data_IF_535771212016
#
_entry.id   IF_535771212016
#
_cell.length_a   1.000
_cell.length_b   1.000
_cell.length_c   1.000
_cell.angle_alpha   90.00
_cell.angle_beta   90.00
_cell.angle_gamma   90.00
#
_symmetry.space_group_name_H-M   'P 1'
#
loop_
_entity.id
_entity.type
_entity.pdbx_description
1 polymer ?
#
# COMPACT_ATOMS: atom_id res chain seq x y z
N UNK A 1 4.75 25.32 7.34
CA UNK A 1 5.29 24.76 6.35
C UNK A 1 4.93 25.10 4.98
N UNK A 2 6.13 25.77 3.94
CA UNK A 2 5.62 26.70 2.91
C UNK A 2 4.90 25.34 2.13
N UNK A 3 3.98 25.51 0.87
CA UNK A 3 3.22 24.98 0.27
C UNK A 3 4.57 23.80 -0.28
N UNK A 4 4.17 22.22 -0.45
CA UNK A 4 5.31 21.10 -0.58
C UNK A 4 5.31 21.28 -2.44
N UNK A 5 6.12 21.19 -3.01
CA UNK A 5 6.42 21.31 -4.48
C UNK A 5 6.02 19.61 -4.76
N UNK A 6 5.51 18.83 -5.07
CA UNK A 6 5.07 17.38 -5.23
C UNK A 6 5.90 17.05 -6.51
N UNK A 7 6.22 17.94 -7.23
CA UNK A 7 7.19 17.55 -8.46
C UNK A 7 8.74 17.50 -7.72
N UNK A 8 9.26 17.90 -6.99
CA UNK A 8 10.40 17.80 -6.59
C UNK A 8 10.79 15.95 -6.26
N UNK A 9 9.50 15.83 -5.82
CA UNK A 9 9.44 13.87 -5.24
C UNK A 9 8.93 13.22 -6.13
N UNK A 10 8.33 13.50 -7.76
CA UNK A 10 8.22 12.49 -8.60
C UNK A 10 9.17 11.57 -9.05
N UNK A 11 8.85 10.48 -8.82
CA UNK A 11 8.88 9.13 -9.20
C UNK A 11 9.42 9.08 -10.81
N UNK A 12 10.35 8.74 -11.52
CA UNK A 12 10.93 8.90 -12.70
C UNK A 12 10.32 7.24 -13.05
N UNK A 13 9.53 7.76 -14.38
CA UNK A 13 9.28 6.60 -15.51
C UNK A 13 7.72 6.69 -14.86
N UNK A 14 7.16 7.24 -14.08
CA UNK A 14 5.92 7.52 -13.71
C UNK A 14 5.05 9.03 -14.00
N UNK A 15 3.84 9.32 -13.90
CA UNK A 15 3.47 10.38 -13.78
C UNK A 15 2.61 11.22 -12.90
N UNK A 16 2.44 10.10 -11.82
CA UNK A 16 1.65 10.22 -10.36
C UNK A 16 2.22 9.50 -8.88
N UNK A 17 3.42 9.14 -9.42
CA UNK A 17 3.77 8.20 -7.92
C UNK A 17 5.10 9.08 -7.44
N UNK A 18 4.78 9.40 -5.99
CA UNK A 18 6.00 10.23 -5.33
C UNK A 18 6.69 9.71 -4.23
N UNK A 19 8.05 9.92 -3.70
CA UNK A 19 8.72 9.71 -2.66
C UNK A 19 9.10 10.76 -1.88
N UNK A 20 8.57 10.45 -0.84
CA UNK A 20 8.72 11.85 0.28
C UNK A 20 9.87 11.46 0.73
N UNK A 21 11.00 11.34 1.26
CA UNK A 21 11.64 11.22 2.25
C UNK A 21 11.70 12.13 3.68
N UNK A 22 12.03 11.35 4.68
CA UNK A 22 11.92 12.26 6.14
C UNK A 22 10.80 13.11 6.62
N UNK A 23 9.48 12.55 6.01
CA UNK A 23 8.36 13.32 6.20
C UNK A 23 7.75 13.13 7.58
N UNK A 24 8.14 12.44 8.22
CA UNK A 24 7.99 12.74 10.02
C UNK A 24 9.84 12.66 10.03
N UNK A 25 9.52 13.37 11.50
CA UNK A 25 10.85 13.24 12.42
C UNK A 25 11.17 11.94 12.91
N UNK A 26 12.42 11.94 13.20
CA UNK A 26 12.99 10.39 14.48
C UNK A 26 12.38 10.77 15.29
N UNK A 27 12.30 11.70 16.15
CA UNK A 27 11.13 11.83 17.44
C UNK A 27 9.91 11.74 17.13
N UNK A 28 9.39 11.91 16.49
CA UNK A 28 7.94 11.68 15.46
C UNK A 28 7.73 10.21 15.66
N UNK A 29 8.66 9.40 14.80
CA UNK A 29 8.77 7.99 14.07
C UNK A 29 8.75 7.33 15.88
N UNK A 30 9.74 7.42 16.89
CA UNK A 30 9.54 6.84 17.93
C UNK A 30 8.42 7.00 18.89
N UNK A 31 7.81 8.16 18.76
CA UNK A 31 6.25 8.02 19.22
C UNK A 31 5.37 7.36 18.78
N UNK A 32 5.45 7.57 17.25
CA UNK A 32 4.64 6.56 16.78
C UNK A 32 4.78 5.50 16.92
N UNK A 33 5.82 5.12 16.43
CA UNK A 33 6.08 3.32 17.05
C UNK A 33 5.73 2.99 18.78
N UNK A 34 5.90 3.80 19.58
CA UNK A 34 6.16 3.42 20.55
C UNK A 34 4.15 3.34 21.07
N UNK A 35 3.15 4.49 20.44
CA UNK A 35 1.67 4.18 20.45
C UNK A 35 1.43 2.99 19.36
N UNK A 36 1.81 2.80 18.83
CA UNK A 36 1.43 1.56 18.07
C UNK A 36 1.50 0.06 18.64
N UNK A 37 2.49 -0.03 19.27
CA UNK A 37 2.73 -1.11 20.06
C UNK A 37 2.44 -0.88 21.82
N UNK A 38 2.12 0.02 22.42
CA UNK A 38 0.98 0.76 23.41
C UNK A 38 -0.29 -0.04 23.15
N UNK A 39 -1.20 0.06 21.71
CA UNK A 39 -2.28 -0.09 21.96
C UNK A 39 -2.48 -1.43 22.01
N UNK A 40 -4.15 -1.60 22.62
CA UNK A 40 -4.20 -2.90 23.56
C UNK A 40 -4.79 -3.88 22.47
N UNK A 41 -4.83 -5.29 23.10
CA UNK A 41 -4.57 -6.51 22.03
C UNK A 41 -5.70 -6.71 21.03
N UNK A 42 -7.16 -5.85 22.07
CA UNK A 42 -8.32 -6.03 20.49
C UNK A 42 -8.32 -5.09 18.73
N UNK A 43 -7.41 -3.96 19.16
CA UNK A 43 -6.67 -3.07 17.90
C UNK A 43 -6.01 -4.21 17.41
N UNK A 44 -5.17 -5.26 17.54
CA UNK A 44 -4.40 -6.12 16.93
C UNK A 44 -5.42 -7.21 16.12
N UNK A 45 -5.60 -7.23 14.79
CA UNK A 45 -5.71 -8.52 13.85
C UNK A 45 -4.30 -8.88 13.19
N UNK A 46 -4.78 -10.64 13.62
CA UNK A 46 -3.71 -11.19 13.10
C UNK A 46 -4.08 -11.97 11.79
N UNK A 47 -3.16 -11.73 10.91
CA UNK A 47 -3.10 -12.06 9.43
C UNK A 47 -2.43 -14.00 9.49
N UNK A 48 -2.19 -14.89 8.65
CA UNK A 48 -1.27 -16.13 8.94
C UNK A 48 0.37 -15.29 8.96
N UNK A 49 0.89 -14.59 8.40
CA UNK A 49 2.06 -13.96 8.89
C UNK A 49 2.29 -12.71 9.04
N UNK A 50 1.65 -12.10 9.53
CA UNK A 50 1.68 -10.54 9.65
C UNK A 50 0.64 -10.25 10.68
N UNK A 51 0.87 -8.84 11.90
CA UNK A 51 -0.47 -8.20 12.63
C UNK A 51 -0.56 -6.71 11.59
N UNK A 52 -1.54 -6.49 11.86
CA UNK A 52 -1.91 -5.20 11.65
C UNK A 52 -3.18 -4.48 12.67
N UNK A 53 -3.30 -3.11 12.68
CA UNK A 53 -4.69 -2.45 13.33
C UNK A 53 -5.08 -1.79 12.04
N UNK A 54 -6.77 -1.08 12.32
CA UNK A 54 -7.09 -0.57 11.46
C UNK A 54 -7.89 0.51 12.14
N UNK A 55 -7.59 1.84 11.58
CA UNK A 55 -8.13 2.96 12.34
C UNK A 55 -8.93 3.83 11.05
N UNK A 56 -10.28 4.56 12.20
CA UNK A 56 -10.76 5.54 10.95
C UNK A 56 -12.34 5.05 11.00
N UNK A 57 -12.66 3.16 11.01
CA UNK A 57 -13.68 2.60 11.14
C UNK A 57 -13.37 1.28 10.37
N UNK A 58 -14.45 0.41 10.43
CA UNK A 58 -14.42 -0.82 9.70
C UNK A 58 -15.40 -0.69 8.30
N UNK A 59 -14.98 -1.38 7.29
CA UNK A 59 -15.41 -1.80 6.11
C UNK A 59 -16.74 -2.59 6.32
N UNK A 60 -18.19 -2.22 5.78
CA UNK A 60 -19.16 -3.17 5.80
C UNK A 60 -18.93 -4.39 4.44
N UNK A 61 -19.72 -5.61 4.60
CA UNK A 61 -19.71 -6.31 2.78
C UNK A 61 -20.06 -5.65 1.52
N UNK A 62 -20.57 -4.34 2.04
CA UNK A 62 -20.93 -3.10 0.79
C UNK A 62 -19.92 -2.15 0.75
N UNK A 63 -18.46 -2.19 0.98
CA UNK A 63 -17.67 -1.82 0.85
C UNK A 63 -17.94 -0.47 1.20
N UNK A 64 -19.03 0.08 2.31
CA UNK A 64 -18.97 1.43 3.33
C UNK A 64 -18.97 1.04 4.59
N UNK A 65 -18.03 2.56 4.85
CA UNK A 65 -17.38 2.64 6.29
C UNK A 65 -17.92 2.91 7.00
N UNK A 66 -17.79 2.26 8.17
CA UNK A 66 -18.36 2.94 9.66
C UNK A 66 -17.69 3.20 10.52
N UNK A 67 -17.80 4.71 10.59
CA UNK A 67 -16.65 5.59 10.83
C UNK A 67 -16.27 5.86 12.16
N UNK A 68 -15.13 5.50 12.71
CA UNK A 68 -14.47 5.81 14.24
C UNK A 68 -13.58 6.55 14.26
N UNK A 69 -13.28 7.29 15.78
CA UNK A 69 -12.61 8.31 15.58
C UNK A 69 -11.32 7.66 15.51
N UNK A 70 -10.11 8.14 15.11
CA UNK A 70 -8.70 7.98 14.36
C UNK A 70 -8.06 8.02 15.66
N UNK A 71 -7.04 7.52 16.00
CA UNK A 71 -6.29 7.52 17.54
C UNK A 71 -5.32 9.18 17.21
N UNK A 72 -5.64 9.71 18.36
CA UNK A 72 -4.88 11.07 18.35
C UNK A 72 -3.08 11.11 18.41
N UNK A 73 -2.76 9.96 17.76
CA UNK A 73 -1.31 10.05 17.77
C UNK A 73 -1.33 10.15 16.08
N UNK A 74 -2.08 10.35 15.13
CA UNK A 74 -1.97 10.42 13.67
C UNK A 74 -2.76 11.70 13.26
N UNK A 75 -3.87 12.39 14.04
CA UNK A 75 -4.32 13.51 13.83
C UNK A 75 -4.48 14.55 14.57
N UNK A 76 -3.62 14.81 15.51
CA UNK A 76 -3.01 15.56 16.54
C UNK A 76 -1.94 15.92 16.56
N UNK A 77 -0.76 14.67 17.18
CA UNK A 77 0.23 14.92 17.12
C UNK A 77 1.22 13.43 16.60
N UNK A 78 1.78 13.53 16.21
CA UNK A 78 2.05 14.20 15.05
C UNK A 78 0.61 14.16 14.20
N UNK A 79 0.47 15.13 13.12
CA UNK A 79 -0.28 15.00 13.06
C UNK A 79 -0.01 14.62 11.14
N UNK A 80 0.03 13.45 11.18
CA UNK A 80 0.06 12.56 9.61
C UNK A 80 -1.27 12.72 8.88
N UNK A 81 -2.35 13.09 9.53
CA UNK A 81 -3.47 13.00 8.27
C UNK A 81 -3.47 14.72 7.93
N UNK A 82 -3.55 15.58 8.64
CA UNK A 82 -3.50 16.81 8.24
C UNK A 82 -1.92 17.05 7.28
N UNK A 83 -1.14 16.73 7.35
CA UNK A 83 0.29 16.94 6.66
C UNK A 83 -0.17 16.15 5.11
N UNK A 84 -0.53 14.67 4.98
CA UNK A 84 -1.15 14.31 4.20
C UNK A 84 -2.21 15.16 3.19
N UNK A 85 -3.59 15.53 4.05
CA UNK A 85 -3.83 16.27 3.51
C UNK A 85 -3.41 18.03 2.49
N UNK A 86 -2.57 18.33 3.47
CA UNK A 86 -1.83 19.71 2.64
C UNK A 86 -1.35 19.29 1.79
N UNK A 87 -0.67 18.06 1.61
CA UNK A 87 -0.45 18.12 0.18
C UNK A 87 -1.00 18.48 -1.16
N UNK A 88 -2.50 17.79 -0.26
CA UNK A 88 -3.83 18.19 -1.83
C UNK A 88 -4.11 17.02 -2.70
N UNK A 89 -3.41 15.75 -2.49
CA UNK A 89 -3.17 14.37 -3.24
C UNK A 89 -4.71 14.07 -3.17
N UNK A 90 -5.50 14.49 -1.86
CA UNK A 90 -6.64 13.84 -1.84
C UNK A 90 -8.10 14.76 -2.22
N UNK A 91 -7.56 15.41 -2.85
CA UNK A 91 -8.55 17.34 -3.00
C UNK A 91 -9.68 16.72 -3.68
N UNK A 92 -9.75 15.74 -5.07
CA UNK A 92 -10.64 15.06 -5.17
C UNK A 92 -11.40 14.08 -4.60
N UNK A 93 -11.05 13.91 -4.04
CA UNK A 93 -11.55 12.51 -2.90
C UNK A 93 -13.03 13.26 -2.30
N UNK A 94 -13.60 12.04 -1.93
CA UNK A 94 -15.25 13.05 -1.09
C UNK A 94 -15.17 13.44 0.39
N UNK A 95 -13.92 13.31 0.58
CA UNK A 95 -13.38 13.99 2.14
C UNK A 95 -12.59 14.69 1.93
N UNK A 96 -11.47 15.11 0.85
CA UNK A 96 -10.57 15.38 0.56
C UNK A 96 -9.49 15.37 1.52
N UNK A 97 -9.44 14.34 2.24
CA UNK A 97 -8.50 13.65 3.40
C UNK A 97 -8.67 12.27 3.32
N UNK A 98 -7.66 11.60 4.15
CA UNK A 98 -7.53 10.33 4.14
C UNK A 98 -8.50 10.12 5.61
N UNK A 99 -9.52 9.19 5.58
CA UNK A 99 -10.82 8.85 6.58
C UNK A 99 -10.62 7.50 7.19
N UNK A 100 -9.39 6.35 6.70
CA UNK A 100 -8.96 5.24 7.02
C UNK A 100 -7.88 4.55 6.63
N UNK A 101 -7.11 4.55 7.74
CA UNK A 101 -5.29 3.89 7.74
C UNK A 101 -5.81 2.34 7.86
N UNK A 102 -5.07 1.58 7.63
CA UNK A 102 -4.06 0.31 7.77
C UNK A 102 -3.15 0.39 8.32
N UNK A 103 -2.75 -0.26 9.52
CA UNK A 103 -0.97 0.11 9.68
C UNK A 103 -0.76 -1.66 10.09
N UNK A 104 -0.03 -1.92 9.17
CA UNK A 104 0.51 -3.36 8.93
C UNK A 104 2.07 -3.08 9.89
N UNK A 105 2.43 -4.28 10.20
CA UNK A 105 3.67 -4.51 11.35
C UNK A 105 4.57 -5.67 10.66
N UNK A 106 5.61 -5.76 9.84
CA UNK A 106 6.31 -6.68 9.24
C UNK A 106 7.44 -6.51 9.71
N UNK A 107 7.58 -7.96 10.59
CA UNK A 107 8.95 -8.49 11.11
C UNK A 107 10.03 -9.39 10.08
N UNK A 108 11.34 -9.08 10.05
CA UNK A 108 12.35 -9.66 8.80
C UNK A 108 11.64 -11.28 8.10
N UNK A 109 11.46 -11.25 7.27
CA UNK A 109 11.15 -12.42 6.56
C UNK A 109 9.62 -12.46 6.33
N UNK A 110 8.65 -11.40 6.39
CA UNK A 110 7.49 -11.19 6.01
C UNK A 110 7.08 -10.09 5.11
N UNK A 111 5.91 -10.13 4.35
CA UNK A 111 5.68 -9.43 3.39
C UNK A 111 4.29 -9.77 2.92
N UNK A 112 3.85 -9.30 1.88
CA UNK A 112 2.59 -9.41 1.04
C UNK A 112 2.89 -9.71 -0.42
N UNK A 113 1.64 -10.59 -0.67
CA UNK A 113 2.08 -11.09 -2.24
C UNK A 113 1.41 -9.63 -2.68
N UNK A 114 1.43 -9.75 -4.34
CA UNK A 114 0.75 -9.06 -5.42
C UNK A 114 -0.50 -8.74 -4.91
N UNK A 115 -0.86 -7.75 -5.08
CA UNK A 115 -2.44 -7.50 -4.33
C UNK A 115 -3.05 -6.11 -4.54
N UNK A 116 -4.24 -5.62 -4.99
CA UNK A 116 -4.63 -4.89 -5.27
C UNK A 116 -5.98 -4.50 -3.56
N UNK A 117 -5.99 -3.08 -3.68
CA UNK A 117 -6.04 -2.47 -2.23
C UNK A 117 -8.27 -2.58 -2.39
N UNK A 118 -8.61 -2.48 -3.50
CA UNK A 118 -10.19 -3.37 -3.57
C UNK A 118 -10.94 -1.77 -3.77
N UNK A 119 -11.83 -2.24 -4.30
CA UNK A 119 -13.09 -0.98 -4.79
C UNK A 119 -13.55 0.15 -3.85
N UNK A 120 -13.00 0.06 -2.85
CA UNK A 120 -13.78 0.87 -1.84
C UNK A 120 -13.15 2.52 -1.85
N UNK A 121 -11.98 2.52 -2.10
CA UNK A 121 -11.36 3.81 -1.99
C UNK A 121 -11.23 4.31 -3.30
N UNK A 122 -11.33 5.91 -2.97
CA UNK A 122 -10.71 6.95 -4.09
C UNK A 122 -9.13 6.46 -4.18
N UNK A 123 -9.27 6.86 -5.84
CA UNK A 123 -7.78 5.98 -6.61
C UNK A 123 -6.45 6.80 -6.00
N UNK A 124 -6.31 7.02 -4.86
CA UNK A 124 -5.07 7.73 -4.05
C UNK A 124 -4.63 6.62 -3.26
N UNK A 125 -3.55 6.48 -2.93
CA UNK A 125 -3.04 5.84 -1.59
C UNK A 125 -1.82 6.88 -1.02
N UNK A 126 -1.58 7.01 0.34
CA UNK A 126 -0.49 7.49 0.59
C UNK A 126 0.39 6.42 2.06
N UNK A 127 1.52 6.14 1.86
CA UNK A 127 1.81 4.83 2.58
C UNK A 127 2.88 5.49 3.66
N UNK A 128 2.82 5.86 5.19
CA UNK A 128 4.34 5.85 5.51
C UNK A 128 4.90 5.12 6.01
N UNK A 129 6.01 4.74 5.96
CA UNK A 129 7.10 3.59 6.28
C UNK A 129 7.80 4.45 7.37
N UNK A 130 8.11 3.44 8.69
CA UNK A 130 8.56 3.81 9.83
C UNK A 130 9.39 2.52 10.32
N UNK A 131 10.49 2.47 10.84
CA UNK A 131 11.91 2.00 11.84
C UNK A 131 12.61 1.07 10.62
N UNK A 132 11.96 0.42 9.55
CA UNK A 132 12.87 -0.16 8.77
C UNK A 132 12.61 0.33 7.56
N UNK A 133 13.79 -0.35 6.54
CA UNK A 133 13.31 -0.11 4.96
C UNK A 133 12.14 -1.38 4.64
N UNK A 134 12.25 -1.18 3.70
CA UNK A 134 11.82 -2.41 2.30
C UNK A 134 12.08 -2.31 0.79
N UNK A 135 11.84 -3.02 0.01
CA UNK A 135 11.72 -3.14 -1.67
C UNK A 135 10.15 -3.48 -1.68
N UNK A 136 9.38 -2.34 -2.49
CA UNK A 136 8.49 -2.02 -2.68
C UNK A 136 8.07 -2.22 -4.29
N UNK A 137 7.16 -3.36 -4.80
CA UNK A 137 6.99 -3.39 -5.80
C UNK A 137 5.31 -3.18 -6.48
N UNK A 138 5.47 -2.77 -7.80
CA UNK A 138 4.80 -2.75 -9.07
C UNK A 138 4.73 -3.80 -9.59
N UNK A 139 3.46 -4.46 -10.07
CA UNK A 139 3.57 -5.59 -10.73
C UNK A 139 1.98 -5.53 -11.73
N UNK A 140 1.87 -5.95 -13.06
CA UNK A 140 1.43 -6.35 -13.74
C UNK A 140 0.50 -7.65 -14.34
N UNK A 141 -0.89 -8.09 -14.20
CA UNK A 141 -1.23 -8.85 -14.87
C UNK A 141 -0.71 -9.17 -16.23
N UNK A 142 -0.22 -11.03 -16.75
CA UNK A 142 -0.09 -10.83 -18.23
C UNK A 142 -0.47 -10.76 -18.68
N UNK A 143 -0.51 -10.33 -20.10
CA UNK A 143 -1.04 -9.85 -21.23
C UNK A 143 -1.69 -10.94 -21.22
N UNK A 144 -3.10 -11.43 -22.31
CA UNK A 144 -3.80 -12.42 -22.12
C UNK A 144 -2.93 -12.51 -23.76
N UNK A 145 -2.26 -13.83 -24.11
CA UNK A 145 -1.60 -14.21 -25.69
C UNK A 145 -2.73 -15.17 -26.63
N UNK A 146 -3.06 -14.09 -27.57
CA UNK A 146 -4.04 -14.33 -28.19
C UNK A 146 -3.92 -15.81 -28.84
N UNK A 147 -1.99 -16.36 -28.96
CA UNK A 147 -1.84 -17.47 -29.40
C UNK A 147 -1.76 -18.57 -28.38
N UNK A 148 -1.99 -18.47 -27.38
CA UNK A 148 -2.54 -19.45 -26.53
C UNK A 148 -3.74 -19.78 -26.10
N UNK A 149 -4.87 -19.56 -27.03
CA UNK A 149 -5.93 -20.39 -26.53
C UNK A 149 -5.62 -21.52 -27.33
N UNK A 150 -6.13 -22.44 -26.57
CA UNK A 150 -6.76 -23.68 -27.37
C UNK A 150 -7.92 -23.67 -28.50
N UNK A 151 -7.10 -24.59 -29.69
CA UNK A 151 -7.54 -24.29 -30.92
C UNK A 151 -9.22 -25.31 -31.04
N UNK A 152 -10.56 -24.65 -31.03
CA UNK A 152 -11.26 -25.72 -30.49
C UNK A 152 -10.92 -26.88 -31.57
N UNK A 153 -10.92 -28.40 -30.38
CA UNK A 153 -11.27 -29.12 -30.64
C UNK A 153 -12.70 -29.66 -30.95
N UNK A 154 -12.94 -30.37 -31.82
CA UNK A 154 -13.72 -30.46 -32.59
C UNK A 154 -15.38 -31.23 -31.67
N UNK A 155 -16.45 -30.72 -31.70
CA UNK A 155 -17.60 -31.29 -31.14
C UNK A 155 -17.80 -32.16 -30.85
N UNK A 156 -17.54 -33.51 -29.93
CA UNK A 156 -18.34 -34.23 -29.65
C UNK A 156 -19.80 -34.13 -28.89
N UNK A 157 -21.08 -34.04 -29.80
CA UNK A 157 -22.41 -34.03 -28.98
C UNK A 157 -22.51 -34.93 -27.53
N UNK A 158 -23.37 -34.24 -27.13
CA UNK A 158 -24.34 -34.55 -25.64
C UNK A 158 -24.95 -33.61 -25.04
N UNK A 159 -26.28 -33.78 -25.22
CA UNK A 159 -27.21 -33.10 -25.05
C UNK A 159 -27.29 -32.93 -23.31
N UNK A 160 -27.78 -31.89 -22.85
CA UNK A 160 -28.41 -31.71 -21.55
C UNK A 160 -28.70 -30.23 -21.59
N UNK A 161 -30.42 -29.97 -20.95
CA UNK A 161 -30.63 -28.95 -21.19
C UNK A 161 -31.13 -28.44 -20.06
N UNK A 162 -30.91 -27.01 -19.87
CA UNK A 162 -31.86 -25.82 -19.23
C UNK A 162 -31.35 -25.25 -18.27
N UNK A 163 -31.04 -24.00 -18.10
CA UNK A 163 -31.66 -22.61 -17.61
C UNK A 163 -30.43 -21.48 -16.86
N UNK A 164 -30.64 -20.65 -17.36
CA UNK A 164 -30.07 -19.23 -17.39
C UNK A 164 -29.50 -19.15 -15.32
N UNK A 165 -28.47 -18.64 -15.40
CA UNK A 165 -27.49 -17.36 -14.73
C UNK A 165 -27.04 -16.58 -15.28
N UNK A 166 -27.25 -15.59 -15.45
CA UNK A 166 -26.20 -14.30 -15.73
C UNK A 166 -25.80 -13.68 -14.45
N UNK A 167 -24.39 -13.48 -14.41
CA UNK A 167 -24.23 -12.68 -12.99
C UNK A 167 -23.56 -13.58 -11.62
N UNK A 168 -22.41 -13.83 -12.40
CA UNK A 168 -21.08 -13.93 -11.40
C UNK A 168 -19.28 -13.85 -12.06
N UNK A 169 -19.37 -12.43 -11.96
CA UNK A 169 -17.84 -11.45 -12.21
C UNK A 169 -17.10 -12.88 -12.06
N UNK A 170 -16.84 -13.84 -12.95
CA UNK A 170 -15.40 -14.33 -13.06
C UNK A 170 -13.90 -14.47 -12.93
N UNK A 171 -13.99 -13.31 -11.45
CA UNK A 171 -12.48 -13.47 -11.24
C UNK A 171 -11.60 -14.82 -11.78
N UNK A 172 -11.31 -15.67 -13.13
CA UNK A 172 -10.51 -16.31 -13.74
C UNK A 172 -9.24 -15.62 -13.08
N UNK A 173 -8.60 -16.36 -12.19
CA UNK A 173 -6.95 -15.58 -11.41
C UNK A 173 -6.38 -15.58 -12.94
N UNK A 174 -6.40 -14.02 -12.74
CA UNK A 174 -5.36 -13.70 -14.21
C UNK A 174 -3.95 -13.84 -13.58
N UNK A 175 -2.80 -14.58 -14.17
CA UNK A 175 -1.67 -14.40 -14.10
C UNK A 175 -0.95 -13.51 -13.91
N UNK A 176 -0.23 -13.38 -12.79
CA UNK A 176 0.41 -12.12 -12.50
C UNK A 176 1.86 -12.15 -12.92
N UNK A 177 2.11 -11.43 -13.95
CA UNK A 177 3.67 -10.79 -14.46
C UNK A 177 4.93 -11.10 -13.47
N UNK A 178 5.60 -11.96 -13.47
CA UNK A 178 6.61 -12.06 -11.98
C UNK A 178 7.71 -10.77 -12.40
N UNK A 179 7.91 -10.14 -13.75
CA UNK A 179 8.90 -9.28 -13.52
C UNK A 179 8.04 -7.69 -12.84
N UNK A 180 8.62 -6.46 -11.89
CA UNK A 180 8.21 -5.53 -11.56
C UNK A 180 7.98 -4.85 -12.21
N UNK A 181 6.58 -3.98 -13.02
CA UNK A 181 6.97 -2.45 -13.68
C UNK A 181 7.84 -1.73 -12.96
N UNK A 182 7.85 -1.43 -11.90
CA UNK A 182 8.35 -0.01 -11.15
C UNK A 182 9.18 -1.07 -9.24
N UNK A 183 9.90 -0.37 -8.73
CA UNK A 183 10.55 -1.19 -7.77
C UNK A 183 10.94 0.38 -7.32
N UNK A 184 10.69 0.49 -5.70
CA UNK A 184 11.11 1.61 -4.99
C UNK A 184 11.54 0.85 -3.68
N UNK A 185 12.73 1.71 -3.18
CA UNK A 185 13.09 1.65 -1.48
C UNK A 185 12.32 2.99 -0.54
N UNK A 186 11.67 2.11 0.16
CA UNK A 186 11.10 2.59 1.20
C UNK A 186 11.53 3.02 2.61
N UNK A 187 12.31 3.82 2.33
CA UNK A 187 13.33 4.33 3.81
C UNK A 187 12.36 4.14 5.00
N UNK A 188 12.71 4.15 6.34
CA UNK A 188 12.20 5.21 7.73
C UNK A 188 11.85 6.44 7.20
N UNK A 189 10.65 6.40 7.73
CA UNK A 189 9.59 7.63 7.77
C UNK A 189 9.27 8.53 6.47
N UNK A 190 9.76 7.90 5.52
CA UNK A 190 9.49 8.17 4.07
C UNK A 190 8.13 7.93 3.68
N UNK A 191 7.14 8.58 3.23
CA UNK A 191 6.14 8.81 2.54
C UNK A 191 6.23 8.43 1.21
N UNK A 192 5.21 7.51 0.63
CA UNK A 192 4.87 7.26 -1.02
C UNK A 192 3.47 7.29 -0.82
N UNK A 193 3.34 8.19 -2.30
CA UNK A 193 1.89 8.41 -2.58
C UNK A 193 1.97 7.99 -4.09
N UNK A 194 0.69 7.10 -4.21
CA UNK A 194 0.65 6.81 -5.76
C UNK A 194 -0.73 6.63 -5.85
N UNK A 195 -0.71 7.43 -7.10
CA UNK A 195 -2.65 7.79 -7.84
C UNK A 195 -2.70 7.47 -8.79
N UNK A 196 -3.99 7.11 -9.02
CA UNK A 196 -4.58 6.83 -10.94
C UNK A 196 -4.29 5.79 -11.08
N UNK A 197 -3.66 5.51 -12.28
CA UNK A 197 -3.46 4.18 -13.49
C UNK A 197 -2.59 3.43 -12.64
N UNK A 198 -1.60 3.97 -11.55
CA UNK A 198 -0.50 2.84 -10.79
C UNK A 198 -1.92 2.32 -9.59
N UNK A 199 -2.13 3.14 -9.17
CA UNK A 199 -3.44 2.54 -8.03
C UNK A 199 -3.90 1.78 -8.41
N UNK A 200 -5.04 1.81 -9.57
CA UNK A 200 -6.32 1.13 -10.62
C UNK A 200 -5.50 -0.13 -11.60
N UNK A 201 -4.99 -0.09 -11.80
CA UNK A 201 -4.70 -1.51 -12.74
C UNK A 201 -3.50 -2.09 -12.42
N UNK A 202 -2.78 -1.86 -11.37
CA UNK A 202 -1.48 -3.02 -10.97
C UNK A 202 -1.36 -2.98 -9.72
N UNK A 203 -1.01 -4.71 -9.62
CA UNK A 203 -0.84 -4.98 -8.25
C UNK A 203 0.33 -4.39 -7.41
N UNK A 204 0.07 -4.37 -6.41
CA UNK A 204 1.74 -3.90 -5.48
C UNK A 204 1.92 -5.32 -4.09
N UNK A 205 3.25 -5.25 -4.42
CA UNK A 205 3.22 -6.31 -2.85
C UNK A 205 4.76 -6.08 -2.78
N UNK A 206 5.38 -6.60 -1.46
CA UNK A 206 6.51 -6.69 -0.69
C UNK A 206 7.18 -8.27 -0.58
N UNK A 207 8.27 -8.55 -0.88
CA UNK A 207 8.80 -9.94 -0.83
C UNK A 207 8.78 -10.20 0.89
N UNK A 208 8.98 -11.65 1.16
CA UNK A 208 8.71 -12.51 1.98
C UNK A 208 10.32 -12.55 2.52
N UNK A 209 11.42 -11.45 2.80
CA UNK A 209 12.57 -11.69 3.03
C UNK A 209 13.45 -10.98 4.15
N UNK A 210 14.56 -12.04 4.06
CA UNK A 210 15.24 -11.32 5.41
C UNK A 210 16.55 -10.00 5.30
N UNK A 211 16.59 -10.32 4.15
CA UNK A 211 17.39 -8.95 3.54
C UNK A 211 17.44 -8.74 1.97
N UNK A 212 17.75 -7.62 1.28
CA UNK A 212 17.46 -7.17 0.35
C UNK A 212 19.23 -7.28 -0.58
N UNK A 213 19.47 -8.04 -1.67
CA UNK A 213 20.80 -8.01 -2.32
C UNK A 213 20.91 -7.00 -3.76
N UNK A 214 21.63 -6.69 -3.58
CA UNK A 214 21.96 -5.69 -4.42
C UNK A 214 23.52 -5.97 -5.43
N UNK A 215 22.98 -6.32 -6.87
CA UNK A 215 24.53 -7.03 -7.37
C UNK A 215 24.99 -6.10 -8.26
N UNK A 216 26.34 -5.75 -8.01
CA UNK A 216 27.00 -4.48 -8.75
C UNK A 216 26.95 -4.43 -10.23
N UNK A 217 26.26 -3.40 -10.67
CA UNK A 217 26.23 -2.92 -11.89
C UNK A 217 25.03 -3.76 -12.65
N UNK A 218 24.16 -4.17 -12.05
CA UNK A 218 22.88 -4.94 -12.38
C UNK A 218 22.11 -4.56 -13.46
N UNK A 219 22.04 -5.06 -14.83
CA UNK A 219 21.41 -4.24 -16.19
C UNK A 219 19.94 -4.87 -16.55
N UNK A 220 19.39 -5.77 -15.27
CA UNK A 220 18.40 -6.66 -15.46
C UNK A 220 17.17 -5.53 -15.00
N UNK A 221 16.32 -5.25 -15.84
CA UNK A 221 15.02 -4.01 -15.98
C UNK A 221 14.47 -3.65 -14.47
N UNK A 222 13.68 -5.22 -13.98
CA UNK A 222 13.46 -5.33 -12.66
C UNK A 222 14.10 -4.79 -11.43
N UNK A 223 15.60 -4.49 -11.27
CA UNK A 223 16.15 -4.43 -10.73
C UNK A 223 16.92 -2.69 -9.82
N UNK A 224 15.84 -1.89 -10.99
CA UNK A 224 16.14 -0.44 -10.92
C UNK A 224 15.73 -0.20 -9.79
N UNK A 225 15.99 0.55 -8.66
CA UNK A 225 15.84 0.83 -7.38
C UNK A 225 14.98 2.95 -8.15
N UNK A 226 13.57 2.76 -8.43
CA UNK A 226 13.62 3.97 -9.00
C UNK A 226 13.36 5.44 -8.51
N UNK A 227 13.53 5.41 -7.22
CA UNK A 227 13.81 6.27 -6.46
C UNK A 227 15.09 6.41 -5.88
N UNK A 228 16.03 6.10 -6.03
CA UNK A 228 17.28 6.09 -5.61
C UNK A 228 17.60 7.31 -5.75
N UNK A 229 17.75 8.64 -6.23
CA UNK A 229 18.09 9.45 -6.63
C UNK A 229 17.47 10.40 -5.34
N UNK A 230 16.28 10.14 -4.56
CA UNK A 230 15.31 10.98 -3.45
C UNK A 230 15.80 10.50 -2.28
N UNK A 231 16.12 9.21 -2.62
CA UNK A 231 16.75 8.36 -0.71
C UNK A 231 17.58 9.43 -0.11
N UNK A 232 17.53 9.21 0.62
CA UNK A 232 18.52 10.33 2.41
C UNK A 232 19.81 8.82 3.12
N UNK A 233 19.54 7.96 3.28
CA UNK A 233 20.34 6.92 3.64
C UNK A 233 21.23 6.59 2.89
N UNK A 234 22.74 6.57 3.14
CA UNK A 234 23.69 6.59 2.93
C UNK A 234 24.11 5.27 2.47
N UNK A 235 23.90 4.05 3.85
CA UNK A 235 23.74 2.45 3.36
C UNK A 235 22.89 2.25 2.49
N UNK A 236 22.07 2.87 2.15
CA UNK A 236 21.26 2.35 1.40
C UNK A 236 21.45 2.49 -0.47
N UNK A 237 21.99 4.27 -0.51
CA UNK A 237 22.53 4.35 -1.69
C UNK A 237 23.80 3.68 -2.16
N UNK A 238 24.09 3.64 -1.18
CA UNK A 238 25.77 2.58 -1.29
C UNK A 238 25.73 1.17 -1.93
N UNK A 239 24.37 0.49 -0.95
CA UNK A 239 24.43 -0.80 -1.61
C UNK A 239 23.78 -0.73 -3.14
N UNK A 240 22.78 0.39 -3.14
CA UNK A 240 22.30 -0.09 -4.78
C UNK A 240 23.13 0.51 -5.83
N UNK A 241 24.32 1.46 -5.56
CA UNK A 241 24.81 1.95 -6.58
C UNK A 241 26.66 0.92 -6.30
N UNK A 242 26.69 0.38 -5.48
CA UNK A 242 28.38 -0.52 -5.36
C UNK A 242 27.76 -1.87 -5.43
N UNK A 243 26.91 -2.40 -5.15
CA UNK A 243 26.31 -3.99 -4.89
C UNK A 243 26.17 -3.47 -2.81
N UNK A 244 25.70 -4.90 -2.57
CA UNK A 244 25.70 -4.93 -0.95
C UNK A 244 24.07 -5.79 -0.61
N UNK A 245 24.18 -5.87 0.58
CA UNK A 245 23.01 -6.41 1.51
C UNK A 245 22.43 -5.13 2.59
N UNK A 246 21.18 -5.26 1.97
CA UNK A 246 20.65 -4.50 3.44
C UNK A 246 19.22 -5.73 4.40
N UNK A 247 20.09 -5.62 5.73
CA UNK A 247 19.32 -6.24 6.60
C UNK A 247 17.95 -6.06 6.95
N UNK A 248 16.57 -6.66 6.51
CA UNK A 248 15.43 -6.42 7.13
C UNK A 248 15.29 -5.72 8.55
N UNK A 249 14.57 -5.20 9.37
CA UNK A 249 14.38 -4.69 10.34
C UNK A 249 12.89 -4.72 10.65
N UNK A 250 12.29 -4.89 12.05
CA UNK A 250 10.58 -4.03 12.43
C UNK A 250 10.31 -3.20 11.74
N UNK A 251 9.42 -3.57 10.22
CA UNK A 251 8.17 -2.60 10.07
C UNK A 251 7.17 -2.15 10.27
N UNK A 252 7.17 -0.97 10.12
CA UNK A 252 5.62 -0.68 9.80
C UNK A 252 5.08 0.35 8.79
N UNK A 253 3.56 0.37 8.47
CA UNK A 253 3.39 1.04 7.58
C UNK A 253 1.84 1.56 8.19
N UNK A 254 2.06 2.83 7.33
CA UNK A 254 0.68 3.51 7.67
C UNK A 254 -0.32 3.38 6.37
N UNK A 255 -0.77 2.65 5.52
CA UNK A 255 -1.39 3.02 4.48
C UNK A 255 -3.04 4.00 4.90
N UNK A 256 -2.74 5.23 4.40
CA UNK A 256 -3.84 6.14 4.54
C UNK A 256 -4.71 6.39 3.17
N UNK A 257 -6.14 5.80 3.08
CA UNK A 257 -6.89 6.12 1.98
C UNK A 257 -7.91 6.83 2.59
N UNK A 258 -8.94 7.25 1.12
CA UNK A 258 -10.10 8.00 1.61
C UNK A 258 -11.24 6.87 0.84
N UNK A 259 -12.41 6.58 1.99
CA UNK A 259 -13.31 5.65 1.63
C UNK A 259 -14.55 6.24 1.20
N UNK A 260 -14.74 5.65 -0.02
CA UNK A 260 -16.00 6.92 -0.58
C UNK A 260 -17.17 7.28 -0.19
N UNK A 261 -17.88 6.06 0.32
CA UNK A 261 -18.87 5.80 0.82
C UNK A 261 -18.82 5.51 2.59
N UNK A 262 -19.46 6.69 3.47
CA UNK A 262 -19.38 6.43 4.68
C UNK A 262 -20.98 6.12 5.09
N UNK A 263 -21.37 5.73 6.03
CA UNK A 263 -22.67 5.18 6.63
C UNK A 263 -23.16 6.34 7.64
N UNK A 264 -24.28 7.06 7.23
CA UNK A 264 -24.73 8.05 8.17
C UNK A 264 -24.76 7.38 9.82
N UNK A 265 -24.01 8.09 10.43
CA UNK A 265 -23.67 8.34 11.91
C UNK A 265 -23.95 7.30 12.46
N UNK A 266 -22.86 6.53 12.24
CA UNK A 266 -22.42 5.00 13.54
C UNK A 266 -22.02 5.90 15.38
N UNK A 267 -21.66 7.57 15.01
CA UNK A 267 -21.08 7.88 16.07
C UNK A 267 -21.99 7.31 17.76
N UNK A 268 -23.21 7.62 17.90
CA UNK A 268 -24.28 7.56 19.21
C UNK A 268 -24.11 6.05 19.56
N UNK A 269 -23.18 5.35 19.17
CA UNK A 269 -24.04 3.74 19.23
C UNK A 269 -22.66 3.29 20.26
N UNK A 270 -21.65 3.13 19.75
CA UNK A 270 -20.53 2.68 20.16
C UNK A 270 -19.83 3.03 21.65
N UNK A 271 -20.47 4.56 22.08
CA UNK A 271 -19.62 5.36 23.05
C UNK A 271 -20.23 4.56 24.47
N UNK A 272 -21.17 3.48 24.37
CA UNK A 272 -21.84 2.60 25.14
C UNK A 272 -21.20 1.28 25.64
N UNK A 273 -20.43 0.97 25.03
CA UNK A 273 -19.46 -0.42 25.13
C UNK A 273 -18.30 -0.52 25.39
N UNK A 274 -17.67 0.41 25.57
CA UNK A 274 -16.31 0.88 25.85
C UNK A 274 -15.73 1.72 27.31
N UNK A 275 -16.71 1.94 27.91
CA UNK A 275 -16.66 2.74 29.38
C UNK A 275 -16.09 1.55 30.17
#
# INVERSE_FOLDING_TARGET
MGEVNLDEYLVPGTSSTYYIPDFVTEDEEEYLIRKIEEAPQPWWKRLNNRRLQIWGGDLTKKQTLIPQDMPVFVNQYPDILGRIRDLGVFKASAHGQPNHVIMNEYAPGQGIMPHEDGPAYHPVVATLSLGAHTIFHYYQYKKDDPSSRPTPSSPTSASGTDTGMMGASSATGRPIDPTPILTLLLEPRSLVITTSSLYQSHLHGIDDLMEDSFAPGSRSPGEKIANAHLLRGQAEKDAILNGGFLERGLRYSLTCRDVEKVTAAGGALFKKLRG
#
